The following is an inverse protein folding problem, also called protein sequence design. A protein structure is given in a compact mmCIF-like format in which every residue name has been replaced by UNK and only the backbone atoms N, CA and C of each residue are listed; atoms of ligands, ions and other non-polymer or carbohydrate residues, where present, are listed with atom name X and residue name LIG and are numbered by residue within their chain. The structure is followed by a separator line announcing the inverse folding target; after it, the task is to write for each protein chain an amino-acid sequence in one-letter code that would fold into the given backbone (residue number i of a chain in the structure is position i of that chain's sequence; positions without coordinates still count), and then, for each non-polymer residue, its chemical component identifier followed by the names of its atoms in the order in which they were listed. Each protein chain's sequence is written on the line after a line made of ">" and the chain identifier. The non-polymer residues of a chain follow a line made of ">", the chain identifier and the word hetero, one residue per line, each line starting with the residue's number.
data_IF_417621629171
#
_entry.id   IF_417621629171
#
_cell.length_a   1.000
_cell.length_b   1.000
_cell.length_c   1.000
_cell.angle_alpha   90.00
_cell.angle_beta   90.00
_cell.angle_gamma   90.00
#
_symmetry.space_group_name_H-M   'P 1'
#
loop_
_entity.id
_entity.type
_entity.pdbx_description
1 polymer ?
#
# COMPACT_ATOMS: atom_id res chain seq x y z
N UNK A 1 -8.92 -16.78 2.03
CA UNK A 1 -9.16 -15.51 2.78
C UNK A 1 -8.35 -15.05 1.04
N UNK A 2 -9.34 -13.80 0.66
CA UNK A 2 -8.93 -13.50 -0.56
C UNK A 2 -8.72 -11.90 -0.28
N UNK A 3 -7.42 -11.65 0.29
CA UNK A 3 -7.17 -10.11 0.91
C UNK A 3 -7.34 -9.41 -0.97
N UNK A 4 -8.41 -8.12 -0.70
CA UNK A 4 -7.89 -6.73 -1.46
C UNK A 4 -7.00 -6.18 -0.28
N UNK A 5 -6.35 -5.07 -0.95
CA UNK A 5 -5.81 -4.27 -0.22
C UNK A 5 -6.95 -2.79 -0.55
N UNK A 6 -6.60 -1.62 0.55
CA UNK A 6 -7.15 -0.53 0.39
C UNK A 6 -6.07 -0.01 0.53
N UNK A 7 -6.37 1.18 0.11
CA UNK A 7 -4.81 2.23 -0.21
C UNK A 7 -5.20 3.75 -0.82
N UNK A 8 -4.24 4.36 0.31
CA UNK A 8 -4.82 5.78 -0.35
C UNK A 8 -3.38 6.97 0.02
N UNK A 9 -3.43 7.97 -0.86
CA UNK A 9 -2.40 8.35 -0.61
C UNK A 9 -2.71 9.70 0.14
N UNK A 10 -1.63 10.04 1.09
CA UNK A 10 -1.78 11.86 1.91
C UNK A 10 -0.62 12.41 1.80
N UNK A 11 -0.61 13.78 1.69
CA UNK A 11 0.18 15.16 1.73
C UNK A 11 0.38 15.33 2.84
N UNK A 12 1.92 15.54 3.37
CA UNK A 12 1.53 16.51 4.88
C UNK A 12 1.83 17.98 4.07
N UNK A 13 0.45 18.67 4.70
CA UNK A 13 0.69 20.12 4.56
C UNK A 13 0.07 20.97 5.56
N UNK A 14 1.12 21.85 6.02
CA UNK A 14 1.13 22.75 7.32
C UNK A 14 1.22 21.78 8.67
N UNK A 15 1.67 20.80 8.60
CA UNK A 15 1.93 20.17 9.79
C UNK A 15 0.72 19.34 9.68
N UNK A 16 -0.11 18.39 9.04
CA UNK A 16 -1.08 17.66 8.71
C UNK A 16 -1.27 16.93 7.53
N UNK A 17 -1.91 15.76 7.66
CA UNK A 17 -1.86 15.03 6.31
C UNK A 17 -3.38 15.28 5.98
N UNK A 18 -3.44 15.35 4.60
CA UNK A 18 -4.32 15.52 4.09
C UNK A 18 -4.58 14.60 3.00
N UNK A 19 -5.49 13.73 2.80
CA UNK A 19 -6.34 12.73 1.93
C UNK A 19 -6.18 13.51 0.23
N UNK A 20 -5.06 12.82 -0.58
CA UNK A 20 -5.13 13.22 -2.00
C UNK A 20 -6.50 13.07 -2.78
N UNK A 21 -7.34 11.88 -2.18
CA UNK A 21 -8.25 11.28 -2.75
C UNK A 21 -9.35 11.76 -2.18
N UNK A 22 -9.61 13.27 -0.89
CA UNK A 22 -10.77 13.29 -0.30
C UNK A 22 -11.82 13.39 -0.82
N UNK A 23 -11.90 14.39 -2.32
CA UNK A 23 -13.22 14.70 -2.78
C UNK A 23 -14.15 13.35 -3.26
N UNK A 24 -13.78 11.72 -3.91
CA UNK A 24 -13.97 11.17 -3.88
C UNK A 24 -14.57 10.13 -2.60
N UNK A 25 -14.41 10.55 -1.62
CA UNK A 25 -15.49 10.08 -0.21
C UNK A 25 -16.78 10.30 -0.61
N UNK A 26 -17.50 9.28 -0.57
CA UNK A 26 -18.85 9.23 -0.60
C UNK A 26 -19.41 8.27 0.58
N UNK A 27 -20.90 8.31 0.86
CA UNK A 27 -21.40 7.76 1.78
C UNK A 27 -22.81 7.50 1.46
N UNK A 28 -22.98 6.14 1.48
CA UNK A 28 -24.46 5.81 1.40
C UNK A 28 -24.75 4.93 2.27
N UNK A 29 -26.55 4.96 2.18
CA UNK A 29 -26.91 3.80 3.38
C UNK A 29 -26.79 2.35 2.22
N UNK A 30 -26.39 1.09 2.71
CA UNK A 30 -26.62 -0.03 2.60
C UNK A 30 -27.27 -1.18 3.53
N UNK A 31 -28.21 -1.60 3.16
CA UNK A 31 -28.83 -2.92 3.69
C UNK A 31 -28.24 -4.40 3.43
N UNK A 32 -27.14 -4.43 5.13
CA UNK A 32 -25.98 -5.80 5.38
C UNK A 32 -27.38 -6.97 5.43
N UNK A 33 -28.48 -6.81 5.36
CA UNK A 33 -29.67 -7.95 6.36
C UNK A 33 -29.61 -7.99 7.52
N UNK A 34 -28.97 -7.64 8.01
CA UNK A 34 -29.70 -6.92 9.08
C UNK A 34 -29.74 -5.81 10.01
N UNK A 35 -29.61 -4.89 8.62
CA UNK A 35 -30.74 -3.32 8.90
C UNK A 35 -29.81 -2.83 7.85
N UNK A 36 -30.13 -1.40 7.74
CA UNK A 36 -29.73 -0.14 6.54
C UNK A 36 -28.43 0.42 8.01
N UNK A 37 -26.98 0.33 7.23
CA UNK A 37 -25.95 0.52 7.92
C UNK A 37 -25.26 1.70 6.44
N UNK A 38 -25.01 2.82 7.77
CA UNK A 38 -24.00 4.16 6.56
C UNK A 38 -22.60 3.34 6.14
N UNK A 39 -22.38 2.89 4.93
CA UNK A 39 -21.31 2.71 3.94
C UNK A 39 -20.01 4.01 3.89
N UNK A 40 -18.77 4.19 4.28
CA UNK A 40 -18.38 5.16 3.81
C UNK A 40 -17.07 4.88 2.81
N UNK A 41 -17.13 5.02 1.54
CA UNK A 41 -15.94 4.92 0.43
C UNK A 41 -15.62 5.66 -0.05
N UNK A 42 -14.58 5.65 -0.44
CA UNK A 42 -13.31 6.23 -1.16
C UNK A 42 -12.46 6.12 -2.15
N UNK A 43 -12.49 6.60 -3.49
CA UNK A 43 -11.49 5.90 -4.66
C UNK A 43 -10.21 5.19 -3.84
N UNK A 44 -9.58 4.39 -3.86
CA UNK A 44 -8.42 3.46 -3.75
C UNK A 44 -7.81 4.49 -4.77
N UNK A 45 -5.88 4.91 -3.75
CA UNK A 45 -4.81 5.15 -4.23
C UNK A 45 -5.13 4.29 -6.25
N UNK A 46 -4.25 5.11 -7.43
CA UNK A 46 -4.42 4.55 -8.15
C UNK A 46 -3.60 2.73 -8.53
N UNK A 47 -3.94 1.90 -9.09
CA UNK A 47 -3.32 1.05 -9.71
C UNK A 47 -3.27 -0.17 -8.73
N UNK A 48 -4.82 -0.13 -7.98
CA UNK A 48 -5.26 -1.76 -7.33
C UNK A 48 -5.42 -2.30 -8.13
N UNK A 49 -4.55 -3.66 -7.54
CA UNK A 49 -5.11 -5.15 -8.39
C UNK A 49 -4.59 -5.85 -7.13
N UNK A 50 -5.21 -6.96 -7.38
CA UNK A 50 -4.67 -8.45 -6.90
C UNK A 50 -3.15 -8.67 -6.68
N UNK A 51 -2.54 -8.21 -6.63
CA UNK A 51 -1.31 -8.29 -6.32
C UNK A 51 0.14 -9.52 -5.26
N UNK A 52 -0.32 -10.17 -5.23
CA UNK A 52 -0.14 -10.89 -3.92
C UNK A 52 1.34 -11.03 -3.46
N UNK A 53 2.25 -10.85 -4.80
CA UNK A 53 3.55 -10.86 -4.69
C UNK A 53 3.98 -9.21 -3.91
N UNK A 54 3.36 -8.25 -4.58
CA UNK A 54 3.55 -6.89 -4.22
C UNK A 54 2.99 -6.65 -2.50
N UNK A 55 1.66 -7.88 -2.14
CA UNK A 55 1.28 -7.00 -0.83
C UNK A 55 2.75 -7.38 0.08
N UNK A 56 3.28 -8.98 -0.36
CA UNK A 56 4.32 -9.65 0.28
C UNK A 56 5.05 -8.95 0.41
N UNK A 57 5.54 -7.95 -0.54
CA UNK A 57 6.30 -6.60 -0.52
C UNK A 57 5.95 -5.80 0.42
N UNK A 58 4.57 -5.02 0.67
CA UNK A 58 4.30 -3.97 1.14
C UNK A 58 4.86 -4.15 2.97
N UNK A 59 4.05 -5.30 3.21
CA UNK A 59 3.97 -6.20 4.56
C UNK A 59 4.49 -7.22 4.83
N UNK A 60 5.51 -7.80 5.44
CA UNK A 60 6.28 -9.16 6.00
C UNK A 60 4.67 -10.06 6.46
N UNK A 61 4.70 -11.19 5.91
CA UNK A 61 4.07 -12.12 6.27
C UNK A 61 2.73 -12.28 5.63
N UNK A 62 2.48 -11.55 4.63
CA UNK A 62 1.42 -11.08 3.92
C UNK A 62 1.54 -11.91 2.55
N UNK A 63 0.80 -12.92 2.57
CA UNK A 63 0.38 -13.98 1.12
C UNK A 63 1.68 -14.49 0.95
N UNK A 64 3.06 -13.66 0.59
CA UNK A 64 3.80 -14.49 0.49
C UNK A 64 4.99 -13.54 0.94
N UNK A 65 6.25 -14.26 1.67
CA UNK A 65 7.07 -13.79 2.55
C UNK A 65 8.57 -13.65 1.39
N UNK A 66 9.36 -12.15 1.53
CA UNK A 66 10.34 -12.02 0.87
C UNK A 66 11.42 -11.88 2.05
N UNK A 67 12.37 -11.73 2.07
CA UNK A 67 13.53 -11.31 2.87
C UNK A 67 13.89 -9.63 2.91
N UNK A 68 13.46 -9.00 1.77
CA UNK A 68 13.73 -7.80 1.63
C UNK A 68 12.05 -6.96 1.52
N UNK A 69 11.01 -7.50 1.95
CA UNK A 69 9.75 -6.85 2.24
C UNK A 69 10.15 -5.78 3.38
N UNK A 70 9.26 -4.44 3.17
CA UNK A 70 9.03 -3.48 3.96
C UNK A 70 8.52 -4.72 5.76
N UNK A 71 9.08 -4.06 6.85
CA UNK A 71 9.21 -4.78 8.46
C UNK A 71 7.26 -4.34 8.21
N UNK A 72 7.02 -5.67 8.49
CA UNK A 72 5.36 -5.45 9.39
C UNK A 72 5.65 -4.23 10.10
N UNK A 73 4.43 -3.06 10.35
CA UNK A 73 3.82 -1.78 10.88
C UNK A 73 3.09 -2.93 12.23
N UNK A 74 2.76 -2.57 13.09
CA UNK A 74 1.80 -3.11 13.78
C UNK A 74 0.69 -2.38 14.09
N UNK A 75 0.71 -1.19 13.36
CA UNK A 75 -0.52 -0.25 13.71
C UNK A 75 -0.70 0.35 12.76
N UNK A 76 -1.87 1.20 12.18
CA UNK A 76 -1.77 2.44 11.41
C UNK A 76 -1.37 3.71 12.43
N UNK A 77 -0.71 4.53 12.22
CA UNK A 77 -0.82 5.81 12.92
C UNK A 77 -2.11 6.67 13.33
N UNK A 78 -1.56 7.32 14.20
CA UNK A 78 -3.06 8.03 14.90
C UNK A 78 -3.02 9.64 14.17
N UNK A 79 -2.51 9.71 13.02
CA UNK A 79 -2.01 11.21 12.33
C UNK A 79 -2.79 11.32 10.99
N UNK A 80 -3.74 9.84 10.93
CA UNK A 80 -4.26 10.37 9.65
C UNK A 80 -4.77 11.69 8.92
N UNK A 81 -5.36 11.18 7.66
CA UNK A 81 -6.30 12.50 7.60
C UNK A 81 -7.83 11.71 7.81
N UNK A 82 -8.62 12.96 8.41
CA UNK A 82 -9.61 12.57 8.63
C UNK A 82 -10.92 11.95 7.97
N UNK A 83 -10.68 11.57 6.31
CA UNK A 83 -11.29 11.18 5.51
C UNK A 83 -10.34 9.43 5.75
N UNK A 84 -9.33 9.25 5.45
CA UNK A 84 -8.73 8.05 5.69
C UNK A 84 -9.13 7.14 6.86
N UNK A 85 -8.99 8.07 8.09
CA UNK A 85 -9.41 7.63 9.26
C UNK A 85 -10.57 6.90 9.46
N UNK A 86 -12.01 7.48 9.11
CA UNK A 86 -13.22 7.42 8.57
C UNK A 86 -13.35 5.95 7.79
N UNK A 87 -12.81 6.12 6.71
CA UNK A 87 -12.54 4.45 5.94
C UNK A 87 -12.39 3.32 6.73
N UNK A 88 -11.29 3.53 7.28
CA UNK A 88 -10.28 2.83 8.19
C UNK A 88 -11.28 2.38 8.92
N UNK A 89 -11.50 3.42 9.64
CA UNK A 89 -12.55 2.57 11.09
C UNK A 89 -14.10 1.40 10.67
N UNK A 90 -14.51 1.79 9.49
CA UNK A 90 -15.29 1.08 9.07
C UNK A 90 -15.20 -0.06 9.17
N UNK A 91 -13.71 -0.37 8.55
CA UNK A 91 -13.33 -1.82 8.35
C UNK A 91 -13.53 -2.64 10.04
N UNK A 92 -13.00 -2.38 10.73
CA UNK A 92 -12.97 -2.27 12.11
C UNK A 92 -12.26 -4.21 12.23
N UNK A 93 -12.42 -5.09 12.39
CA UNK A 93 -11.84 -5.97 12.70
C UNK A 93 -11.57 -6.82 11.52
N UNK A 94 -11.68 -6.52 10.64
CA UNK A 94 -11.81 -6.91 9.24
C UNK A 94 -10.34 -6.25 8.56
N UNK A 95 -9.94 -4.91 9.00
CA UNK A 95 -8.57 -4.27 8.36
C UNK A 95 -7.74 -5.03 9.46
N UNK A 96 -6.49 -5.27 8.29
CA UNK A 96 -5.34 -6.06 9.45
C UNK A 96 -3.94 -5.77 8.22
N UNK A 97 -3.11 -5.93 8.82
CA UNK A 97 -1.89 -5.87 8.20
C UNK A 97 -1.54 -4.57 7.50
N UNK A 98 -1.85 -3.81 8.35
CA UNK A 98 -2.17 -2.11 8.29
C UNK A 98 -0.43 -1.28 8.17
N UNK A 99 -0.39 -0.18 7.20
CA UNK A 99 0.98 0.45 7.69
C UNK A 99 1.01 1.42 6.50
N UNK A 100 1.62 2.30 6.73
CA UNK A 100 2.29 3.78 6.47
C UNK A 100 3.47 3.47 5.52
N UNK A 101 3.62 3.86 4.25
CA UNK A 101 4.74 3.95 3.48
C UNK A 101 5.19 5.50 2.91
N UNK A 102 5.92 6.71 3.12
CA UNK A 102 6.56 7.68 2.57
C UNK A 102 7.36 6.89 1.01
N UNK A 103 6.80 7.94 0.43
CA UNK A 103 7.45 8.24 -0.98
C UNK A 103 9.02 7.91 -1.09
N UNK A 104 9.97 8.62 0.04
CA UNK A 104 11.20 8.36 0.61
C UNK A 104 11.49 6.60 0.79
N UNK A 105 10.80 6.13 1.51
CA UNK A 105 10.76 4.61 2.17
C UNK A 105 10.76 3.94 1.06
N UNK A 106 9.56 4.07 0.28
CA UNK A 106 9.63 3.87 -1.49
C UNK A 106 10.66 3.49 -1.98
N UNK A 107 11.21 4.82 -2.24
CA UNK A 107 12.86 5.16 -2.98
C UNK A 107 13.79 4.14 -2.73
N UNK A 108 13.74 4.06 -1.51
CA UNK A 108 15.12 3.53 -0.57
C UNK A 108 14.68 2.13 -1.13
N UNK A 109 13.64 1.49 -0.65
CA UNK A 109 13.22 0.08 -1.38
C UNK A 109 13.43 -0.19 -2.86
N UNK A 110 12.94 0.49 -3.85
CA UNK A 110 13.45 0.77 -5.11
C UNK A 110 15.12 0.51 -5.17
N UNK A 111 16.11 1.38 -4.76
CA UNK A 111 17.29 1.53 -4.85
C UNK A 111 18.17 -0.22 -4.01
N UNK A 112 17.15 -0.56 -2.98
CA UNK A 112 17.78 -1.87 -2.45
C UNK A 112 17.26 -2.99 -3.30
N UNK A 113 15.98 -2.68 -3.68
CA UNK A 113 15.74 -4.24 -5.04
C UNK A 113 16.82 -4.17 -5.90
N UNK A 114 17.70 -2.93 -7.03
CA UNK A 114 18.32 -3.10 -7.71
C UNK A 114 19.65 -4.05 -7.20
N UNK A 115 20.57 -3.84 -6.48
CA UNK A 115 21.46 -5.13 -6.41
C UNK A 115 20.90 -6.64 -6.45
N UNK A 116 20.26 -6.65 -5.91
CA UNK A 116 19.39 -7.79 -5.53
C UNK A 116 18.87 -8.54 -6.85
N UNK A 117 18.15 -7.84 -7.88
CA UNK A 117 17.70 -8.25 -9.33
C UNK A 117 18.79 -8.61 -9.55
N UNK A 118 19.60 -7.58 -10.05
CA UNK A 118 21.29 -8.16 -10.56
C UNK A 118 21.98 -9.30 -9.83
N UNK A 119 21.84 -9.90 -8.65
CA UNK A 119 22.34 -10.65 -8.61
C UNK A 119 21.42 -12.33 -8.64
N UNK A 120 20.27 -12.51 -8.73
CA UNK A 120 19.21 -13.12 -9.05
C UNK A 120 19.40 -13.60 -10.73
N UNK A 121 19.74 -12.41 -11.46
CA UNK A 121 19.86 -12.57 -13.33
C UNK A 121 21.37 -13.26 -12.78
N UNK A 122 22.44 -13.03 -12.43
CA UNK A 122 23.44 -13.87 -12.25
C UNK A 122 23.47 -15.33 -12.03
N UNK A 123 23.07 -15.01 -10.68
CA UNK A 123 22.46 -16.25 -9.87
C UNK A 123 21.21 -16.64 -9.63
N UNK A 124 20.69 -17.18 -10.72
CA UNK A 124 19.00 -17.76 -10.76
C UNK A 124 19.02 -18.78 -9.56
N UNK A 125 17.53 -18.55 -8.27
CA UNK A 125 17.32 -19.41 -7.75
C UNK A 125 17.03 -21.10 -8.90
N UNK A 126 17.22 -21.92 -8.17
CA UNK A 126 16.55 -23.35 -9.11
C UNK A 126 15.69 -24.32 -8.01
N UNK A 127 15.33 -25.11 -9.07
CA UNK A 127 14.01 -26.11 -8.57
C UNK A 127 12.83 -25.37 -8.35
N UNK A 128 12.44 -25.62 -7.36
CA UNK A 128 10.69 -24.89 -6.74
C UNK A 128 10.82 -23.61 -6.33
N UNK A 129 12.17 -22.85 -6.35
CA UNK A 129 12.28 -21.07 -5.96
C UNK A 129 12.42 -20.65 -7.19
N UNK A 130 12.73 -21.39 -8.49
CA UNK A 130 13.53 -20.49 -9.61
C UNK A 130 12.20 -19.51 -10.53
N UNK A 131 10.54 -19.72 -9.96
CA UNK A 131 9.74 -18.74 -9.82
C UNK A 131 10.27 -17.39 -9.73
N UNK A 132 10.59 -17.67 -8.15
CA UNK A 132 11.46 -16.31 -8.00
C UNK A 132 12.10 -15.01 -7.99
N UNK A 133 13.07 -15.86 -8.87
CA UNK A 133 14.00 -14.83 -9.65
C UNK A 133 13.76 -13.83 -10.78
N UNK A 134 11.43 -13.20 -10.92
CA UNK A 134 11.17 -13.02 -11.33
C UNK A 134 10.48 -12.01 -10.12
N UNK A 135 10.67 -11.85 -9.06
CA UNK A 135 10.58 -11.01 -7.75
C UNK A 135 10.48 -9.83 -7.67
N UNK A 136 12.06 -9.77 -7.87
CA UNK A 136 12.65 -8.08 -7.72
C UNK A 136 12.08 -7.64 -9.08
N UNK A 137 12.09 -8.10 -10.45
CA UNK A 137 11.91 -7.50 -11.69
C UNK A 137 10.19 -6.71 -11.57
N UNK A 138 9.30 -7.16 -11.17
CA UNK A 138 8.06 -7.46 -10.81
C UNK A 138 7.89 -5.99 -9.56
N UNK A 139 8.66 -6.29 -8.45
CA UNK A 139 8.87 -5.48 -7.17
C UNK A 139 9.32 -4.00 -8.03
N UNK A 140 10.12 -4.23 -8.49
CA UNK A 140 11.09 -2.63 -9.46
C UNK A 140 9.99 -2.03 -10.22
N UNK A 141 9.20 -2.66 -11.03
CA UNK A 141 8.05 -2.16 -11.78
C UNK A 141 7.17 -1.04 -11.10
N UNK A 142 6.68 -2.25 -10.10
CA UNK A 142 5.65 -1.71 -9.21
C UNK A 142 5.47 -0.59 -8.46
N UNK A 143 6.80 -0.42 -7.60
CA UNK A 143 7.23 -0.09 -7.06
C UNK A 143 7.73 1.29 -7.87
N UNK A 144 7.86 1.56 -9.26
CA UNK A 144 8.61 2.95 -10.04
C UNK A 144 6.74 3.06 -10.36
N UNK A 145 6.13 2.63 -10.50
CA UNK A 145 4.78 2.97 -10.90
C UNK A 145 3.89 3.32 -9.64
N UNK A 146 4.51 3.02 -8.65
CA UNK A 146 3.50 3.75 -7.18
C UNK A 146 3.77 4.78 -7.27
N UNK A 147 5.61 5.23 -7.19
CA UNK A 147 6.34 6.32 -6.92
C UNK A 147 5.69 7.54 -8.30
N UNK A 148 5.80 7.15 -9.09
CA UNK A 148 5.61 7.88 -9.83
C UNK A 148 3.99 8.62 -10.39
N UNK A 149 3.02 7.22 -9.70
CA UNK A 149 1.98 7.80 -9.56
C UNK A 149 1.28 9.29 -8.68
N UNK A 150 2.50 8.84 -7.41
CA UNK A 150 2.33 9.58 -6.44
C UNK A 150 3.05 10.89 -6.41
N UNK A 151 3.80 10.83 -7.39
CA UNK A 151 4.24 12.45 -7.99
C UNK A 151 3.36 12.98 -8.49
N UNK A 152 2.48 12.17 -9.45
CA UNK A 152 1.14 13.04 -10.03
C UNK A 152 0.40 13.37 -9.29
N UNK A 153 0.27 12.77 -8.15
CA UNK A 153 -1.10 13.27 -7.47
C UNK A 153 -0.19 14.48 -6.84
N UNK A 154 0.60 14.42 -5.89
CA UNK A 154 1.31 15.56 -5.05
C UNK A 154 3.02 16.48 -5.91
N UNK A 155 3.04 16.96 -6.85
CA UNK A 155 4.01 16.97 -7.23
C UNK A 155 5.35 18.17 -6.71
N UNK A 156 4.46 18.91 -5.92
CA UNK A 156 5.18 20.12 -4.87
C UNK A 156 5.67 19.40 -3.42
N UNK A 157 5.02 18.26 -3.13
CA UNK A 157 5.09 17.30 -1.97
C UNK A 157 6.46 16.91 -1.88
N UNK A 158 7.10 17.09 -0.60
CA UNK A 158 8.37 16.68 -0.22
C UNK A 158 8.30 15.19 -0.47
N UNK A 159 9.66 14.06 -0.02
CA UNK A 159 9.42 13.01 -0.61
C UNK A 159 9.09 12.15 0.80
N UNK A 160 9.35 12.39 2.28
CA UNK A 160 9.10 12.34 3.12
C UNK A 160 7.23 13.00 3.69
N UNK A 161 7.47 14.16 2.86
CA UNK A 161 6.10 14.38 3.59
C UNK A 161 4.42 13.88 2.09
N UNK A 162 4.54 13.01 1.62
CA UNK A 162 3.93 12.23 1.01
C UNK A 162 4.17 10.37 1.12
N UNK A 163 2.85 9.89 1.81
CA UNK A 163 2.84 8.75 2.18
C UNK A 163 1.63 7.86 1.43
N UNK A 164 1.55 6.84 1.07
CA UNK A 164 0.43 5.84 1.13
C UNK A 164 -0.01 5.09 2.48
N UNK A 165 -0.69 5.14 2.45
CA UNK A 165 -1.58 4.25 3.98
C UNK A 165 -2.66 3.09 2.84
N UNK A 166 -2.43 2.29 4.03
CA UNK A 166 -2.87 1.36 3.89
C UNK A 166 -3.32 -0.23 4.26
N UNK A 167 -4.15 -1.21 3.99
CA UNK A 167 -4.64 -2.24 4.82
C UNK A 167 -4.98 -3.31 4.17
N UNK A 168 -5.18 -4.46 4.73
CA UNK A 168 -5.96 -5.81 3.91
C UNK A 168 -7.08 -6.13 4.56
N UNK A 169 -7.72 -6.57 3.83
CA UNK A 169 -9.62 -7.43 4.79
C UNK A 169 -9.20 -8.61 4.43
N UNK A 170 -9.98 -9.75 4.95
CA UNK A 170 -10.29 -11.00 5.26
C UNK A 170 -10.57 -11.92 3.68
#
# INVERSE_FOLDING_TARGET
>A
MGCDIHWHSETLKEGKWTCDQAASLTREMEDYGDGEQERVDMDDFPGRSRDYWFFGLLAAGVRTDWAWSFPYQDAIPDDLSPEVAEVFKQWDCDAHSSGTLTRAELMAKLEELKPIQAEMLINPPVGEDAYKAQAPVHHIERLTKVIADMRELAPEAADDDHRIVFWFDN
#
